data_IF_626192672458
#
_entry.id   IF_626192672458
#
_cell.length_a   1.000
_cell.length_b   1.000
_cell.length_c   1.000
_cell.angle_alpha   90.00
_cell.angle_beta   90.00
_cell.angle_gamma   90.00
#
_symmetry.space_group_name_H-M   'P 1'
#
loop_
_entity.id
_entity.type
_entity.pdbx_description
1 polymer ?
#
# COMPACT_ATOMS: atom_id res chain seq x y z
N UNK A 1 -0.11 15.13 32.21
CA UNK A 1 0.06 14.48 31.06
C UNK A 1 -0.56 15.02 29.72
N UNK A 2 -0.02 15.16 28.51
CA UNK A 2 0.39 15.51 27.42
C UNK A 2 -0.95 15.61 26.39
N UNK A 3 -1.81 16.50 26.32
CA UNK A 3 -2.98 16.03 25.90
C UNK A 3 -2.93 16.01 24.71
N UNK A 4 -2.00 16.39 23.70
CA UNK A 4 -1.23 16.11 22.22
C UNK A 4 -1.03 13.95 22.22
N UNK A 5 -0.25 13.77 23.12
CA UNK A 5 0.32 12.41 23.30
C UNK A 5 -0.73 11.75 23.90
N UNK A 6 -1.41 12.03 24.56
CA UNK A 6 -3.00 11.01 25.18
C UNK A 6 -3.49 11.18 24.14
N UNK A 7 -3.92 11.73 22.92
CA UNK A 7 -4.74 11.88 21.78
C UNK A 7 -4.47 10.96 20.92
N UNK A 8 -2.70 10.69 20.55
CA UNK A 8 -2.25 10.18 19.81
C UNK A 8 -2.00 8.71 20.08
N UNK A 9 -2.02 8.57 21.93
CA UNK A 9 -1.54 7.01 21.94
C UNK A 9 -3.14 6.83 22.33
N UNK A 10 -4.46 7.46 22.11
CA UNK A 10 -5.89 6.79 22.18
C UNK A 10 -5.78 6.69 20.97
N UNK A 11 -5.86 7.48 19.54
CA UNK A 11 -5.56 6.98 18.18
C UNK A 11 -5.21 5.42 17.54
N UNK A 12 -3.73 5.42 18.48
CA UNK A 12 -2.97 4.24 18.48
C UNK A 12 -3.35 3.19 18.52
N UNK A 13 -3.85 3.25 19.93
CA UNK A 13 -5.13 1.99 20.64
C UNK A 13 -5.98 1.69 19.75
N UNK A 14 -6.64 2.80 18.68
CA UNK A 14 -8.27 2.70 17.96
C UNK A 14 -7.34 1.62 16.50
N UNK A 15 -5.90 1.58 16.34
CA UNK A 15 -5.96 1.30 15.12
C UNK A 15 -4.57 -0.11 15.39
N UNK A 16 -4.14 -0.09 16.69
CA UNK A 16 -2.94 -1.28 16.80
C UNK A 16 -2.91 -1.72 18.37
N UNK A 17 -2.93 -3.09 18.35
CA UNK A 17 -2.41 -3.54 19.67
C UNK A 17 -0.47 -3.40 20.28
N UNK A 18 -0.17 -3.50 19.07
CA UNK A 18 1.43 -3.64 19.53
C UNK A 18 1.84 -2.43 18.76
N UNK A 19 1.58 -1.17 18.13
CA UNK A 19 2.25 -0.02 17.88
C UNK A 19 2.14 0.86 19.76
N UNK A 20 3.17 1.28 20.36
CA UNK A 20 3.53 2.22 21.07
C UNK A 20 4.13 3.46 20.57
N UNK A 21 3.53 4.67 20.56
CA UNK A 21 4.36 5.66 20.89
C UNK A 21 5.16 6.11 21.73
N UNK A 22 6.14 6.63 21.31
CA UNK A 22 7.69 6.86 22.26
C UNK A 22 7.42 7.81 22.94
N UNK A 23 7.54 7.64 24.64
CA UNK A 23 7.32 8.68 25.37
C UNK A 23 5.64 8.86 26.11
N UNK A 24 5.11 8.19 25.30
CA UNK A 24 3.61 8.57 25.84
C UNK A 24 3.26 7.35 26.81
N UNK A 25 4.29 6.83 27.49
CA UNK A 25 3.90 5.27 28.55
C UNK A 25 2.74 6.26 29.43
N UNK A 26 2.89 7.49 30.20
CA UNK A 26 1.79 7.91 31.19
C UNK A 26 0.40 8.06 30.67
N UNK A 27 0.70 8.43 29.37
CA UNK A 27 -1.12 8.36 28.90
C UNK A 27 -1.26 7.18 28.60
N UNK A 28 -0.82 5.96 27.69
CA UNK A 28 -1.08 4.51 27.75
C UNK A 28 -1.42 4.07 28.96
N UNK A 29 -1.05 4.10 30.21
CA UNK A 29 -1.47 3.58 31.52
C UNK A 29 -3.01 4.33 32.05
N UNK A 30 -3.01 5.35 31.38
CA UNK A 30 -4.45 6.61 31.57
C UNK A 30 -5.43 5.78 30.85
N UNK A 31 -4.77 5.96 29.86
CA UNK A 31 -6.57 5.28 28.65
C UNK A 31 -6.10 3.72 29.45
N UNK A 32 -5.59 3.23 29.68
CA UNK A 32 -5.87 1.50 30.23
C UNK A 32 -6.75 1.20 31.44
N UNK A 33 -6.27 2.09 32.17
CA UNK A 33 -6.67 2.17 33.68
C UNK A 33 -7.91 2.86 33.69
N UNK A 34 -8.57 3.85 32.87
CA UNK A 34 -9.94 4.04 32.46
C UNK A 34 -11.14 4.46 31.44
N UNK A 35 -10.27 3.53 30.05
CA UNK A 35 -11.51 2.84 28.95
C UNK A 35 -11.68 1.44 30.06
N UNK A 36 -12.90 1.46 28.75
CA UNK A 36 -13.54 -0.21 28.85
C UNK A 36 -12.97 -1.08 27.64
N UNK A 37 -11.79 -2.23 28.40
CA UNK A 37 -10.94 -2.79 26.91
C UNK A 37 -12.26 -3.25 25.92
N UNK A 38 -12.65 -3.91 26.21
CA UNK A 38 -13.85 -4.64 25.27
C UNK A 38 -14.48 -3.62 24.46
N UNK A 39 -14.74 -2.68 24.60
CA UNK A 39 -15.46 -1.65 24.06
C UNK A 39 -13.98 -1.30 22.81
N UNK A 40 -12.92 -0.85 23.23
CA UNK A 40 -11.41 -0.60 22.31
C UNK A 40 -11.44 -1.66 21.59
N UNK A 41 -11.23 -3.04 21.96
CA UNK A 41 -11.23 -4.09 20.87
C UNK A 41 -12.48 -4.29 19.80
N UNK A 42 -13.74 -3.76 20.06
CA UNK A 42 -14.59 -3.58 18.87
C UNK A 42 -14.56 -2.76 18.00
N UNK A 43 -13.60 -1.22 18.61
CA UNK A 43 -13.77 -0.01 18.09
C UNK A 43 -12.53 -0.46 17.14
N UNK A 44 -11.44 -0.98 17.53
CA UNK A 44 -10.44 -1.40 16.92
C UNK A 44 -10.59 -2.22 15.13
N UNK A 45 -11.56 -3.02 15.43
CA UNK A 45 -11.55 -3.75 14.53
C UNK A 45 -13.19 -3.09 13.65
N UNK A 46 -13.65 -2.70 14.06
CA UNK A 46 -14.53 -1.47 13.12
C UNK A 46 -13.55 -0.72 12.42
N UNK A 47 -12.48 0.31 13.10
CA UNK A 47 -11.75 1.15 12.12
C UNK A 47 -11.30 0.11 11.30
N UNK A 48 -10.46 -0.71 11.08
CA UNK A 48 -9.61 -2.00 10.56
C UNK A 48 -10.46 -2.30 9.52
N UNK A 49 -11.78 -3.35 10.05
CA UNK A 49 -12.78 -2.97 8.57
C UNK A 49 -13.04 -1.90 7.56
N UNK A 50 -13.09 -0.98 8.13
CA UNK A 50 -13.39 -0.06 7.14
C UNK A 50 -12.46 0.68 6.58
N UNK A 51 -11.08 0.92 7.24
CA UNK A 51 -10.01 1.05 6.31
C UNK A 51 -9.70 -0.01 4.86
N UNK A 52 -10.05 -1.31 5.41
CA UNK A 52 -10.32 -2.98 4.54
C UNK A 52 -11.05 -2.06 3.14
N UNK A 53 -12.15 -2.00 3.35
CA UNK A 53 -13.56 -1.69 2.40
C UNK A 53 -13.10 -0.16 2.30
N UNK A 54 -12.32 0.69 2.65
CA UNK A 54 -11.98 1.70 1.64
C UNK A 54 -10.68 1.29 0.56
N UNK A 55 -9.25 0.75 1.16
CA UNK A 55 -8.34 0.50 0.11
C UNK A 55 -8.83 -0.59 -0.77
N UNK A 56 -9.95 -1.67 -0.62
CA UNK A 56 -10.51 -2.71 -1.66
C UNK A 56 -11.01 -1.88 -2.31
N UNK A 57 -12.20 -0.74 -2.02
CA UNK A 57 -12.90 0.22 -3.26
C UNK A 57 -12.11 1.23 -4.00
N UNK A 58 -11.05 1.47 -4.10
CA UNK A 58 -10.44 2.42 -4.18
C UNK A 58 -9.10 2.04 -5.33
N UNK A 59 -8.09 0.49 -5.05
CA UNK A 59 -7.57 -0.23 -5.69
C UNK A 59 -8.07 -0.80 -6.91
N UNK A 60 -7.27 -1.19 -8.24
CA UNK A 60 -7.61 -1.34 -9.22
C UNK A 60 -7.73 -3.06 -9.54
N UNK A 61 -6.03 -2.86 -9.28
CA UNK A 61 -5.87 -4.72 -9.67
C UNK A 61 -5.43 -5.85 -8.46
N UNK A 62 -5.17 -5.42 -7.59
CA UNK A 62 -4.90 -6.13 -6.36
C UNK A 62 -6.81 -6.33 -5.65
N UNK A 63 -7.82 -5.70 -5.43
CA UNK A 63 -8.94 -6.69 -5.38
C UNK A 63 -9.66 -7.23 -6.21
N UNK A 64 -9.12 -7.21 -7.54
CA UNK A 64 -9.53 -8.96 -8.74
C UNK A 64 -8.85 -10.20 -7.94
N UNK A 65 -7.57 -10.27 -7.35
CA UNK A 65 -7.32 -11.41 -7.08
C UNK A 65 -6.70 -11.63 -5.83
N UNK A 66 -7.62 -10.66 -4.61
CA UNK A 66 -7.38 -11.21 -3.73
C UNK A 66 -8.70 -10.99 -3.03
N UNK A 67 -9.42 -11.64 -1.76
CA UNK A 67 -10.22 -11.63 -1.17
C UNK A 67 -10.16 -10.35 -0.20
N UNK A 68 -11.95 -9.86 0.09
CA UNK A 68 -11.61 -9.06 1.13
C UNK A 68 -11.42 -9.51 2.24
N UNK A 69 -11.46 -10.66 3.11
CA UNK A 69 -10.47 -11.50 4.09
C UNK A 69 -8.96 -11.29 4.12
N UNK A 70 -8.43 -11.93 3.10
CA UNK A 70 -7.00 -11.86 2.97
C UNK A 70 -6.80 -10.16 3.00
N UNK A 71 -7.46 -9.17 1.89
CA UNK A 71 -6.94 -7.89 2.50
C UNK A 71 -7.52 -7.40 3.95
N UNK A 72 -8.34 -8.05 4.74
CA UNK A 72 -7.99 -7.39 6.47
C UNK A 72 -6.80 -8.04 7.21
N UNK A 73 -6.63 -9.61 6.36
CA UNK A 73 -5.00 -9.81 6.89
C UNK A 73 -4.36 -8.55 6.95
N UNK A 74 -3.90 -8.23 5.31
CA UNK A 74 -2.95 -7.03 5.50
C UNK A 74 -3.24 -6.03 6.13
N UNK A 75 -4.44 -5.63 6.25
CA UNK A 75 -4.72 -4.22 6.83
C UNK A 75 -4.32 -4.96 8.75
N UNK A 76 -4.43 -5.69 9.27
CA UNK A 76 -4.60 -5.39 10.33
C UNK A 76 -2.91 -5.48 10.39
N UNK A 77 -2.03 -6.18 9.47
CA UNK A 77 -0.36 -6.11 9.67
C UNK A 77 0.29 -4.70 9.53
N UNK A 78 -0.30 -4.26 8.11
CA UNK A 78 -0.28 -2.60 8.23
C UNK A 78 -0.59 -2.03 9.31
N UNK A 79 -1.45 -1.71 9.91
CA UNK A 79 -2.00 -0.95 11.16
C UNK A 79 -0.92 -1.19 12.05
N UNK A 80 -0.07 -2.45 12.43
CA UNK A 80 0.56 -2.68 13.54
C UNK A 80 1.73 -2.25 12.99
N UNK A 81 2.38 -1.83 12.14
CA UNK A 81 3.87 -1.39 11.16
C UNK A 81 3.40 0.30 11.59
N UNK A 82 4.82 0.27 11.75
CA UNK A 82 5.60 1.65 11.77
C UNK A 82 5.30 2.53 10.44
N UNK A 83 4.88 1.84 9.09
CA UNK A 83 4.36 2.02 7.44
C UNK A 83 2.99 2.92 7.60
N UNK A 84 2.33 2.60 8.72
CA UNK A 84 1.10 2.78 8.93
C UNK A 84 1.30 4.10 9.66
N UNK A 85 2.25 4.64 10.90
CA UNK A 85 2.03 5.80 11.32
C UNK A 85 3.01 6.51 10.69
N UNK A 86 4.10 6.28 9.77
CA UNK A 86 4.71 7.16 9.32
C UNK A 86 4.70 7.56 7.80
N UNK A 87 4.12 8.20 7.27
CA UNK A 87 3.26 8.04 5.62
C UNK A 87 4.36 8.86 4.98
N UNK A 88 5.27 9.71 5.66
CA UNK A 88 6.29 10.05 4.41
C UNK A 88 5.71 11.17 3.48
N UNK A 89 4.98 11.56 3.26
CA UNK A 89 3.52 12.26 2.40
C UNK A 89 3.39 11.55 1.08
N UNK A 90 2.85 10.21 1.18
CA UNK A 90 2.49 9.47 0.15
C UNK A 90 0.89 8.70 0.71
N UNK A 91 0.29 8.67 -0.15
CA UNK A 91 -0.99 8.29 -0.20
C UNK A 91 -1.80 7.37 0.94
N UNK A 92 -2.90 7.18 1.58
CA UNK A 92 -3.01 5.85 1.96
C UNK A 92 -2.76 4.69 1.34
N UNK A 93 -3.32 4.51 0.16
CA UNK A 93 -2.66 3.54 -0.85
C UNK A 93 -1.68 2.92 -1.04
N UNK A 94 -0.78 3.95 -1.83
CA UNK A 94 0.75 4.09 -1.73
C UNK A 94 1.54 3.69 -1.02
N UNK A 95 1.26 4.29 0.36
CA UNK A 95 1.91 3.66 1.56
C UNK A 95 1.34 2.15 2.26
N UNK A 96 0.12 1.88 1.72
CA UNK A 96 -0.52 0.36 1.68
C UNK A 96 0.18 -0.46 1.00
N UNK A 97 0.07 -0.08 -0.42
CA UNK A 97 1.09 -1.00 -1.38
C UNK A 97 2.53 -1.53 -1.17
N UNK A 98 3.02 -0.38 -0.57
CA UNK A 98 4.37 -0.22 -0.81
C UNK A 98 5.02 -1.38 0.63
N UNK A 99 3.90 -1.00 1.71
CA UNK A 99 4.00 -2.06 2.88
C UNK A 99 3.85 -3.49 2.86
N UNK A 100 2.57 -4.17 1.40
CA UNK A 100 2.51 -4.74 1.08
C UNK A 100 3.79 -5.49 0.77
N UNK A 101 3.82 -4.88 -0.61
CA UNK A 101 4.95 -5.29 -1.50
C UNK A 101 6.90 -5.50 -1.20
N UNK A 102 6.99 -5.22 0.24
CA UNK A 102 8.07 -4.94 1.14
C UNK A 102 7.79 -6.00 2.43
N UNK A 103 6.86 -6.34 2.66
CA UNK A 103 6.72 -7.01 4.31
C UNK A 103 5.99 -7.97 4.13
N UNK A 104 4.85 -7.90 3.30
CA UNK A 104 4.18 -9.41 3.47
C UNK A 104 4.59 -10.39 2.87
N UNK A 105 4.59 -11.69 3.31
CA UNK A 105 4.84 -12.82 2.93
C UNK A 105 4.06 -13.15 1.83
N UNK A 106 4.13 -12.80 0.41
CA UNK A 106 3.58 -13.25 -0.98
C UNK A 106 4.60 -13.60 -1.38
N UNK A 107 4.43 -14.58 -2.69
CA UNK A 107 4.82 -14.39 -3.72
C UNK A 107 5.23 -13.18 -4.57
N UNK A 108 6.22 -13.40 -5.19
CA UNK A 108 6.92 -12.23 -6.14
C UNK A 108 5.53 -11.72 -6.97
N UNK A 109 5.04 -13.32 -7.79
CA UNK A 109 3.79 -12.56 -8.42
C UNK A 109 2.85 -11.97 -8.15
N UNK A 110 2.38 -12.61 -6.25
CA UNK A 110 1.43 -11.78 -5.83
C UNK A 110 1.23 -10.63 -4.98
N UNK A 111 3.50 -9.89 -5.26
CA UNK A 111 2.65 -8.59 -5.00
C UNK A 111 3.01 -7.63 -6.43
N UNK A 112 2.71 -8.16 -7.34
CA UNK A 112 2.70 -7.50 -9.00
C UNK A 112 1.36 -6.71 -8.28
N UNK A 113 0.27 -6.55 -8.74
CA UNK A 113 -0.96 -6.02 -8.57
C UNK A 113 -0.94 -4.88 -7.51
N UNK A 114 0.17 -4.90 -6.06
CA UNK A 114 0.09 -3.94 -5.21
C UNK A 114 0.98 -3.13 -5.69
N UNK A 115 2.08 -3.17 -6.37
CA UNK A 115 3.04 -2.71 -6.72
C UNK A 115 2.57 -1.61 -8.36
N UNK A 116 1.57 -2.01 -8.73
CA UNK A 116 0.64 -1.73 -9.80
C UNK A 116 -0.36 -0.46 -9.11
N UNK A 117 -0.90 -0.57 -8.37
CA UNK A 117 -1.96 -0.42 -7.47
C UNK A 117 -1.15 1.09 -6.74
N UNK A 118 -0.18 0.75 -5.94
CA UNK A 118 0.97 1.51 -5.59
C UNK A 118 1.43 2.67 -6.25
N UNK A 119 1.68 2.56 -6.98
CA UNK A 119 2.55 3.23 -8.42
C UNK A 119 1.33 4.21 -8.77
N UNK A 120 0.14 3.43 -9.32
CA UNK A 120 -0.38 4.51 -10.01
C UNK A 120 -1.77 5.02 -9.03
N UNK A 121 -1.48 4.94 -7.45
CA UNK A 121 -1.90 5.67 -6.62
C UNK A 121 -1.08 6.96 -5.74
N UNK A 122 -0.08 6.62 -6.49
CA UNK A 122 1.39 7.23 -6.18
C UNK A 122 1.37 8.91 -6.62
N UNK A 123 1.24 10.02 -5.35
CA UNK A 123 1.80 11.28 -6.12
C UNK A 123 3.31 11.66 -5.88
N UNK A 124 3.59 10.30 -5.51
CA UNK A 124 5.70 10.54 -4.72
C UNK A 124 6.51 9.98 -6.28
N UNK A 125 5.71 9.20 -7.31
CA UNK A 125 6.05 8.55 -8.10
C UNK A 125 7.68 9.51 -8.85
N UNK A 126 8.70 9.53 -9.54
CA UNK A 126 9.65 10.33 -9.58
C UNK A 126 10.09 11.74 -8.61
N UNK A 127 9.99 11.46 -7.50
CA UNK A 127 9.96 12.38 -6.35
C UNK A 127 11.48 11.69 -5.17
N UNK A 128 12.46 12.54 -5.25
CA UNK A 128 13.65 11.74 -3.92
C UNK A 128 12.72 10.95 -3.12
N UNK A 129 11.43 11.21 -2.24
CA UNK A 129 11.01 10.28 -1.35
C UNK A 129 10.08 9.10 -1.80
N UNK A 130 10.11 8.95 -3.28
CA UNK A 130 9.12 8.07 -3.67
C UNK A 130 10.02 6.58 -3.15
N UNK A 131 8.92 5.54 -2.45
CA UNK A 131 9.61 4.24 -2.33
C UNK A 131 9.36 3.51 -3.42
N UNK A 132 9.21 3.65 -4.56
CA UNK A 132 9.37 3.22 -6.44
C UNK A 132 10.84 3.73 -6.64
N UNK A 133 11.53 3.09 -7.08
CA UNK A 133 13.06 3.28 -7.83
C UNK A 133 12.26 3.30 -9.36
N UNK A 134 12.53 4.33 -10.24
CA UNK A 134 11.80 5.13 -11.39
C UNK A 134 13.18 5.96 -11.91
N UNK A 135 12.69 5.75 -13.36
CA UNK A 135 13.47 6.22 -14.29
C UNK A 135 13.02 7.26 -15.07
N UNK A 136 12.75 8.60 -15.13
CA UNK A 136 11.70 9.03 -15.70
C UNK A 136 12.64 9.91 -17.13
N UNK A 137 11.62 9.54 -18.22
CA UNK A 137 12.07 10.11 -19.47
C UNK A 137 11.01 10.99 -19.72
N UNK A 138 11.51 12.51 -20.75
CA UNK A 138 10.57 12.98 -20.66
C UNK A 138 10.57 13.50 -22.69
N UNK A 139 9.70 13.05 -23.56
CA UNK A 139 9.90 13.11 -24.74
C UNK A 139 9.66 14.44 -25.21
N UNK A 140 8.33 15.48 -24.50
CA UNK A 140 8.16 16.41 -24.67
C UNK A 140 7.23 17.13 -23.78
N UNK A 141 6.82 18.70 -23.65
CA UNK A 141 6.34 19.00 -22.33
C UNK A 141 5.34 18.34 -21.82
N UNK A 142 4.39 17.74 -23.03
CA UNK A 142 2.81 16.68 -22.29
C UNK A 142 3.02 15.44 -22.17
N UNK A 143 4.40 14.80 -22.07
CA UNK A 143 4.74 13.61 -22.45
C UNK A 143 5.57 12.84 -21.57
N UNK A 144 5.37 12.47 -20.56
CA UNK A 144 6.04 11.37 -19.28
C UNK A 144 6.06 9.82 -19.63
N UNK A 145 7.18 9.51 -19.68
CA UNK A 145 7.23 8.64 -19.40
C UNK A 145 8.30 7.50 -18.30
N UNK A 146 7.40 7.09 -17.59
CA UNK A 146 8.07 6.46 -16.24
C UNK A 146 8.61 5.20 -15.74
N UNK A 147 9.52 4.77 -15.79
CA UNK A 147 9.97 3.24 -15.88
C UNK A 147 10.55 2.76 -14.50
N UNK A 148 9.95 2.28 -13.91
CA UNK A 148 10.01 1.15 -12.45
C UNK A 148 10.34 -0.30 -13.14
N UNK A 149 11.65 -0.79 -12.10
CA UNK A 149 11.80 -2.14 -12.72
C UNK A 149 11.29 -3.22 -11.97
N UNK A 150 11.04 -4.23 -12.31
CA UNK A 150 10.17 -5.53 -12.12
C UNK A 150 10.63 -6.63 -12.30
N UNK A 151 11.28 -8.16 -11.70
CA UNK A 151 11.76 -8.54 -11.64
C UNK A 151 11.17 -9.90 -12.61
N UNK A 152 10.06 -9.25 -12.74
CA UNK A 152 9.20 -10.52 -13.70
C UNK A 152 8.81 -9.85 -15.06
N UNK A 153 8.86 -10.64 -16.58
CA UNK A 153 8.13 -10.29 -17.53
C UNK A 153 6.91 -11.08 -17.42
N UNK A 154 5.43 -10.01 -18.02
CA UNK A 154 4.34 -10.84 -18.11
C UNK A 154 3.64 -10.14 -18.58
N UNK A 155 2.44 -10.18 -19.10
CA UNK A 155 1.66 -9.42 -20.31
C UNK A 155 0.71 -8.68 -19.44
N UNK A 156 0.47 -7.67 -19.30
CA UNK A 156 -0.25 -6.47 -18.69
C UNK A 156 -1.46 -6.77 -18.75
N UNK A 157 -1.88 -6.92 -20.88
CA UNK A 157 -3.11 -6.84 -21.05
C UNK A 157 -4.02 -8.18 -20.13
N UNK A 158 -3.74 -9.46 -19.92
CA UNK A 158 -4.31 -10.30 -19.11
C UNK A 158 -4.14 -9.90 -17.75
N UNK A 159 -3.88 -8.68 -16.47
CA UNK A 159 -4.45 -8.83 -15.47
C UNK A 159 -5.75 -8.28 -15.49
N UNK A 160 -6.18 -7.67 -16.90
CA UNK A 160 -7.65 -6.90 -17.08
C UNK A 160 -9.00 -7.64 -17.29
N UNK A 161 -8.39 -9.47 -17.87
CA UNK A 161 -9.15 -10.30 -18.45
C UNK A 161 -9.57 -11.46 -17.21
N UNK A 162 -8.32 -11.65 -16.94
CA UNK A 162 -8.41 -12.73 -16.42
C UNK A 162 -8.74 -13.04 -14.66
N UNK A 163 -9.17 -14.11 -13.66
CA UNK A 163 -9.52 -14.31 -12.64
C UNK A 163 -9.03 -14.39 -11.74
N UNK A 164 -7.94 -15.38 -12.07
CA UNK A 164 -6.73 -15.63 -11.07
C UNK A 164 -5.14 -15.38 -11.62
N UNK A 165 -4.51 -14.87 -10.83
CA UNK A 165 -3.05 -14.67 -11.27
C UNK A 165 -2.65 -15.64 -11.77
N UNK A 166 -2.87 -17.25 -11.27
CA UNK A 166 -2.29 -18.40 -11.79
C UNK A 166 -2.28 -18.46 -13.54
N UNK A 167 -3.67 -17.23 -13.57
CA UNK A 167 -3.33 -17.91 -15.17
C UNK A 167 -2.34 -17.17 -16.19
N UNK A 168 -1.60 -16.16 -15.68
CA UNK A 168 -0.36 -14.94 -15.97
C UNK A 168 0.77 -16.56 -16.13
N UNK A 169 1.36 -16.52 -17.17
CA UNK A 169 2.85 -16.61 -17.35
C UNK A 169 3.87 -15.76 -16.99
N UNK A 170 4.04 -15.49 -15.59
CA UNK A 170 5.04 -14.51 -15.24
C UNK A 170 6.58 -15.08 -15.63
N UNK A 171 7.26 -14.79 -16.70
CA UNK A 171 8.82 -15.14 -17.19
C UNK A 171 9.48 -14.67 -15.65
N UNK A 172 10.82 -15.34 -15.60
CA UNK A 172 11.79 -14.98 -14.62
C UNK A 172 12.99 -14.09 -15.44
N UNK A 173 12.47 -13.16 -15.82
CA UNK A 173 13.15 -11.68 -16.64
C UNK A 173 12.90 -10.60 -16.06
N UNK A 174 13.68 -10.21 -16.58
CA UNK A 174 13.61 -8.32 -15.70
C UNK A 174 13.12 -7.59 -16.85
N UNK A 175 12.16 -6.40 -16.09
CA UNK A 175 11.29 -6.06 -17.07
C UNK A 175 11.25 -4.48 -16.62
N UNK A 176 10.85 -4.00 -17.50
CA UNK A 176 10.00 -2.47 -16.85
C UNK A 176 9.10 -2.17 -17.15
N UNK A 177 7.89 -1.87 -15.59
CA UNK A 177 6.84 -1.46 -15.65
C UNK A 177 6.53 0.06 -16.82
N UNK A 178 5.80 0.32 -17.48
CA UNK A 178 6.00 1.80 -17.68
C UNK A 178 4.78 2.57 -17.54
N UNK A 179 4.69 3.65 -17.29
CA UNK A 179 3.48 4.41 -17.16
C UNK A 179 3.69 5.53 -17.72
N UNK A 180 3.10 5.87 -18.97
CA UNK A 180 3.02 7.07 -20.31
C UNK A 180 2.19 7.71 -19.58
N UNK A 181 2.40 8.52 -19.44
CA UNK A 181 1.47 10.41 -18.98
C UNK A 181 1.79 10.70 -20.35
N UNK A 182 0.59 11.08 -20.64
CA UNK A 182 0.46 11.85 -21.77
C UNK A 182 -1.24 12.68 -21.78
N UNK A 183 -0.93 14.37 -21.19
CA UNK A 183 -2.28 15.35 -20.80
C UNK A 183 -2.87 14.50 -19.95
N UNK A 184 -2.29 14.13 -19.07
CA UNK A 184 -3.00 13.38 -18.25
C UNK A 184 -4.09 12.11 -18.04
N UNK A 185 -3.75 11.55 -19.63
CA UNK A 185 -4.05 10.54 -19.77
C UNK A 185 -2.83 9.10 -19.12
N UNK A 186 -3.30 8.14 -18.11
CA UNK A 186 -2.12 7.29 -18.08
C UNK A 186 -2.46 6.23 -18.88
N UNK A 187 -1.41 5.51 -19.23
CA UNK A 187 -1.10 4.20 -19.87
C UNK A 187 -0.22 3.08 -19.76
N UNK A 188 -0.76 1.55 -19.23
CA UNK A 188 0.72 1.11 -18.38
C UNK A 188 0.88 -0.43 -19.33
N UNK A 189 2.67 -0.06 -19.85
CA UNK A 189 2.70 -1.58 -20.70
C UNK A 189 3.82 -2.05 -19.26
N UNK A 190 4.10 -3.17 -19.79
CA UNK A 190 5.37 -4.28 -19.46
C UNK A 190 6.44 -4.42 -20.70
N UNK A 191 7.35 -3.87 -20.46
CA UNK A 191 8.65 -4.63 -21.42
C UNK A 191 9.95 -5.03 -20.80
N UNK A 192 9.84 -6.18 -21.96
CA UNK A 192 11.72 -7.09 -21.27
C UNK A 192 12.33 -6.03 -21.31
N UNK A 193 13.65 -5.82 -20.30
CA UNK A 193 14.89 -5.49 -20.31
C UNK A 193 16.13 -6.33 -21.02
N UNK A 194 16.11 -5.86 -22.37
CA UNK A 194 17.31 -6.94 -23.10
C UNK A 194 18.67 -6.47 -22.54
#
# INVERSE_FOLDING_TARGET
MDAKLLQKAYVSLLYSDHFCITGAEKEYHYIHSTMDHDRLVVERAARRRNLRTVLYADMHFSPRFFSKDFFLKLVNLYCDSDSFWNWNSRTLIESFCYFVYTNADLMEEEKIPFLIDGIYSGISTGMINSPWSSTISRNNEKSITEEINCDRYFTLSKLDTINSLKEIIFKNKLAKLRFHNESGKVALSCREVV
#
